data_IF_072275035879
#
_entry.id   IF_072275035879
#
_cell.length_a   1.000
_cell.length_b   1.000
_cell.length_c   1.000
_cell.angle_alpha   90.00
_cell.angle_beta   90.00
_cell.angle_gamma   90.00
#
_symmetry.space_group_name_H-M   'P 1'
#
loop_
_entity.id
_entity.type
_entity.pdbx_description
1 polymer ?
#
# COMPACT_ATOMS: atom_id res chain seq x y z
N UNK A 1 25.62 -24.93 -45.77
CA UNK A 1 25.77 -24.12 -44.75
C UNK A 1 24.72 -22.54 -45.10
N UNK A 2 24.80 -21.93 -46.41
CA UNK A 2 24.16 -20.79 -46.55
C UNK A 2 22.13 -21.25 -46.79
N UNK A 3 22.08 -22.18 -47.45
CA UNK A 3 20.25 -22.56 -46.95
C UNK A 3 19.69 -22.61 -45.83
N UNK A 4 20.03 -23.85 -44.92
CA UNK A 4 19.77 -23.51 -43.41
C UNK A 4 19.88 -22.15 -43.23
N UNK A 5 20.65 -21.55 -42.87
CA UNK A 5 20.55 -20.03 -42.05
C UNK A 5 19.44 -19.10 -42.94
N UNK A 6 19.19 -19.00 -43.73
CA UNK A 6 18.17 -18.46 -44.82
C UNK A 6 16.89 -19.06 -44.46
N UNK A 7 16.77 -20.57 -44.44
CA UNK A 7 15.48 -20.79 -43.21
C UNK A 7 15.26 -20.42 -41.83
N UNK A 8 16.20 -20.74 -41.21
CA UNK A 8 16.21 -19.88 -39.80
C UNK A 8 15.62 -18.95 -40.06
N UNK A 9 16.31 -17.99 -40.44
CA UNK A 9 15.87 -16.21 -40.43
C UNK A 9 14.57 -16.12 -40.74
N UNK A 10 13.95 -17.29 -42.15
CA UNK A 10 12.52 -16.96 -42.50
C UNK A 10 11.98 -17.69 -41.32
N UNK A 11 12.38 -18.82 -40.17
CA UNK A 11 11.62 -18.95 -39.72
C UNK A 11 11.09 -18.17 -37.75
N UNK A 12 12.25 -17.40 -37.97
CA UNK A 12 12.26 -16.55 -36.78
C UNK A 12 11.55 -15.12 -36.92
N UNK A 13 11.55 -14.34 -38.37
CA UNK A 13 10.65 -13.27 -39.07
C UNK A 13 9.33 -13.87 -39.12
N UNK A 14 8.99 -15.00 -39.57
CA UNK A 14 7.01 -15.62 -39.17
C UNK A 14 7.04 -15.22 -37.87
N UNK A 15 7.70 -16.53 -37.34
CA UNK A 15 7.64 -16.68 -35.35
C UNK A 15 7.30 -14.69 -35.09
N UNK A 16 8.84 -14.15 -35.32
CA UNK A 16 7.94 -11.97 -34.52
C UNK A 16 6.95 -11.57 -35.60
N UNK A 17 6.50 -12.01 -36.67
CA UNK A 17 5.31 -11.60 -37.60
C UNK A 17 4.33 -12.25 -36.15
N UNK A 18 4.04 -13.89 -36.14
CA UNK A 18 3.02 -13.95 -35.56
C UNK A 18 2.55 -13.67 -34.29
N UNK A 19 3.57 -13.35 -33.46
CA UNK A 19 3.74 -12.47 -31.97
C UNK A 19 3.54 -11.38 -32.10
N UNK A 20 3.83 -10.54 -33.48
CA UNK A 20 3.17 -9.00 -33.43
C UNK A 20 1.92 -9.26 -34.02
N UNK A 21 1.26 -9.94 -34.62
CA UNK A 21 0.26 -9.83 -35.17
C UNK A 21 -1.64 -10.44 -34.04
N UNK A 22 -0.66 -11.44 -32.97
CA UNK A 22 -1.42 -11.66 -31.54
C UNK A 22 -1.35 -10.49 -30.83
N UNK A 23 -0.25 -9.79 -30.80
CA UNK A 23 -0.06 -8.29 -29.53
C UNK A 23 -1.08 -7.66 -30.15
N UNK A 24 -1.19 -7.31 -31.66
CA UNK A 24 -2.18 -6.30 -32.47
C UNK A 24 -3.34 -6.46 -32.08
N UNK A 25 -3.88 -7.81 -32.37
CA UNK A 25 -4.90 -9.19 -32.31
C UNK A 25 -5.69 -7.96 -30.49
N UNK A 26 -4.77 -8.20 -29.99
CA UNK A 26 -5.53 -8.53 -28.43
C UNK A 26 -5.11 -7.09 -28.07
N UNK A 27 -4.11 -6.04 -28.32
CA UNK A 27 -4.27 -4.36 -28.46
C UNK A 27 -6.42 -4.31 -29.02
N UNK A 28 -6.15 -4.38 -30.12
CA UNK A 28 -7.81 -4.55 -30.81
C UNK A 28 -8.47 -4.94 -30.06
N UNK A 29 -9.01 -6.19 -29.51
CA UNK A 29 -10.01 -6.66 -28.55
C UNK A 29 -9.98 -5.67 -27.52
N UNK A 30 -9.20 -5.78 -26.57
CA UNK A 30 -9.19 -4.56 -25.17
C UNK A 30 -9.52 -3.22 -25.79
N UNK A 31 -9.38 -2.42 -26.97
CA UNK A 31 -9.91 -1.48 -27.30
C UNK A 31 -11.54 -1.05 -27.87
N UNK A 32 -11.70 -2.86 -27.50
CA UNK A 32 -13.53 -2.10 -27.98
C UNK A 32 -14.12 -2.48 -26.61
N UNK A 33 -13.17 -3.30 -25.31
CA UNK A 33 -13.96 -3.34 -24.39
C UNK A 33 -13.63 -2.40 -23.01
N UNK A 34 -12.34 -1.65 -23.54
CA UNK A 34 -11.96 -0.78 -22.34
C UNK A 34 -12.20 0.44 -23.21
N UNK A 35 -12.47 1.44 -22.31
CA UNK A 35 -11.87 3.13 -22.55
C UNK A 35 -11.08 3.25 -23.56
N UNK A 36 -10.79 4.80 -24.09
CA UNK A 36 -9.50 5.08 -25.08
C UNK A 36 -8.65 5.62 -24.26
N UNK A 37 -9.56 6.05 -22.96
CA UNK A 37 -8.19 6.51 -21.18
C UNK A 37 -7.49 5.76 -21.30
N UNK A 38 -7.75 4.50 -20.49
CA UNK A 38 -7.23 3.33 -20.20
C UNK A 38 -6.06 2.77 -21.19
N UNK A 39 -6.62 2.75 -22.12
CA UNK A 39 -5.86 2.27 -22.79
C UNK A 39 -4.53 2.97 -23.16
N UNK A 40 -4.63 4.39 -23.33
CA UNK A 40 -3.84 5.11 -23.43
C UNK A 40 -2.42 5.38 -22.00
N UNK A 41 -3.60 4.81 -20.83
CA UNK A 41 -2.74 4.58 -19.44
C UNK A 41 -1.64 3.66 -19.71
N UNK A 42 -2.65 2.67 -20.33
CA UNK A 42 -1.73 0.76 -20.13
C UNK A 42 -0.42 1.00 -21.23
N UNK A 43 -0.69 1.23 -22.45
CA UNK A 43 0.43 1.52 -22.97
C UNK A 43 1.18 2.10 -23.59
N UNK A 44 0.77 3.37 -23.11
CA UNK A 44 1.33 4.44 -23.64
C UNK A 44 2.15 5.81 -22.44
N UNK A 45 1.68 5.49 -21.04
CA UNK A 45 1.69 6.62 -19.65
C UNK A 45 2.55 5.46 -19.26
N UNK A 46 2.94 4.42 -19.37
CA UNK A 46 4.14 3.89 -18.42
C UNK A 46 3.79 3.90 -16.90
N UNK A 47 2.46 3.64 -16.53
CA UNK A 47 1.98 4.28 -15.31
C UNK A 47 2.21 2.98 -14.24
N UNK A 48 2.48 3.50 -12.88
CA UNK A 48 2.97 2.34 -12.00
C UNK A 48 4.07 1.97 -11.14
N UNK A 49 4.64 3.57 -11.55
CA UNK A 49 6.02 4.42 -11.03
C UNK A 49 5.96 5.12 -9.90
N UNK A 50 7.10 5.88 -9.45
CA UNK A 50 6.87 6.33 -8.25
C UNK A 50 6.34 7.74 -8.22
N UNK A 51 6.89 8.90 -9.69
CA UNK A 51 6.84 9.58 -10.25
C UNK A 51 4.98 9.81 -10.53
N UNK A 52 3.83 8.83 -10.52
CA UNK A 52 2.83 9.22 -10.70
C UNK A 52 1.97 10.34 -10.76
N UNK A 53 2.08 10.37 -9.23
CA UNK A 53 1.49 11.31 -8.27
C UNK A 53 1.66 12.36 -8.71
N UNK A 54 2.80 12.93 -9.60
CA UNK A 54 2.72 14.29 -10.16
C UNK A 54 2.09 14.51 -10.99
N UNK A 55 1.54 13.50 -11.89
CA UNK A 55 0.69 13.79 -13.03
C UNK A 55 -0.67 13.23 -12.81
N UNK A 56 -1.10 12.13 -11.65
CA UNK A 56 -2.26 12.08 -11.29
C UNK A 56 -3.15 13.38 -10.49
N UNK A 57 -4.35 13.42 -10.71
CA UNK A 57 -5.13 14.30 -10.21
C UNK A 57 -5.30 13.61 -8.98
N UNK A 58 -5.12 14.67 -7.78
CA UNK A 58 -5.05 14.66 -6.44
C UNK A 58 -6.09 15.69 -5.63
N UNK A 59 -6.82 15.01 -4.12
CA UNK A 59 -7.25 15.56 -3.61
C UNK A 59 -6.42 16.10 -2.66
N UNK A 60 -6.42 17.67 -2.34
CA UNK A 60 -5.55 18.00 -1.30
C UNK A 60 -5.61 17.89 0.27
N UNK A 61 -4.77 17.76 1.57
CA UNK A 61 -5.28 17.61 2.75
C UNK A 61 -4.28 18.52 2.78
N UNK A 62 -4.85 19.58 3.41
CA UNK A 62 -4.02 20.71 4.35
C UNK A 62 -3.39 20.17 5.62
N UNK A 63 -2.35 21.01 5.79
CA UNK A 63 -1.23 20.69 6.85
C UNK A 63 -2.29 20.78 8.62
N UNK A 64 -1.64 19.91 9.42
CA UNK A 64 -2.93 20.59 10.58
C UNK A 64 -2.50 21.59 11.28
N UNK A 65 -3.64 22.08 11.66
CA UNK A 65 -3.71 23.72 12.75
C UNK A 65 -2.66 23.69 13.64
N UNK A 66 -2.57 22.40 14.54
CA UNK A 66 -1.78 22.24 15.66
C UNK A 66 -0.75 20.84 15.02
N UNK A 67 -0.01 21.54 13.93
CA UNK A 67 1.30 19.96 13.96
C UNK A 67 2.16 19.90 15.24
N UNK A 68 2.21 18.40 15.27
CA UNK A 68 3.35 17.75 16.04
C UNK A 68 4.77 17.79 15.42
N UNK A 69 5.88 18.07 15.91
CA UNK A 69 6.93 17.72 15.90
C UNK A 69 7.78 16.70 16.71
N UNK A 70 8.37 15.71 16.29
CA UNK A 70 9.21 14.81 16.94
C UNK A 70 10.51 15.45 17.59
N UNK A 71 11.35 15.32 18.45
CA UNK A 71 12.58 15.74 19.40
C UNK A 71 13.77 14.75 18.33
N UNK A 72 14.34 15.73 18.44
CA UNK A 72 15.91 15.26 17.41
C UNK A 72 16.45 15.59 18.18
N UNK A 73 17.74 13.73 18.17
CA UNK A 73 18.83 13.60 19.07
C UNK A 73 19.79 13.20 18.28
N UNK A 74 20.68 13.80 17.14
CA UNK A 74 21.73 13.51 16.33
C UNK A 74 22.53 12.99 17.10
N UNK A 75 22.84 12.83 18.18
CA UNK A 75 23.88 12.32 19.22
C UNK A 75 23.88 10.80 19.29
N UNK A 76 22.76 10.44 18.55
CA UNK A 76 22.44 8.75 18.31
C UNK A 76 22.56 8.29 16.95
N UNK A 77 22.85 9.13 15.87
CA UNK A 77 23.03 8.74 14.82
C UNK A 77 24.34 7.60 14.38
N UNK A 78 25.64 7.34 15.73
CA UNK A 78 26.18 6.64 15.14
C UNK A 78 25.85 4.87 15.97
N UNK A 79 25.34 5.14 16.93
CA UNK A 79 24.58 4.51 17.60
C UNK A 79 23.19 2.88 16.16
N UNK A 80 22.63 4.08 15.79
CA UNK A 80 21.94 3.85 14.56
C UNK A 80 22.82 3.01 13.36
N UNK A 81 23.62 3.81 13.10
CA UNK A 81 24.31 2.75 12.03
C UNK A 81 25.12 1.90 12.71
N UNK A 82 25.79 2.25 13.66
CA UNK A 82 26.73 0.69 14.29
C UNK A 82 25.13 -0.71 14.60
N UNK A 83 24.35 -0.22 14.89
CA UNK A 83 23.44 -1.29 15.27
C UNK A 83 22.91 -1.98 13.81
N UNK A 84 22.84 -1.60 12.92
CA UNK A 84 22.78 -1.65 11.39
C UNK A 84 23.70 -2.60 11.19
N UNK A 85 25.05 -1.95 11.15
CA UNK A 85 26.34 -2.21 10.62
C UNK A 85 26.05 -3.97 11.29
N UNK A 86 26.18 -4.37 12.69
CA UNK A 86 26.61 -5.32 13.20
C UNK A 86 25.47 -6.79 13.14
N UNK A 87 24.02 -6.49 13.12
CA UNK A 87 22.91 -6.99 12.69
C UNK A 87 23.34 -7.66 11.07
N UNK A 88 22.87 -6.81 10.38
CA UNK A 88 22.34 -6.82 8.98
C UNK A 88 23.97 -7.09 7.69
N UNK A 89 25.01 -6.95 8.26
CA UNK A 89 25.89 -6.87 7.19
C UNK A 89 26.33 -5.90 6.73
N UNK A 90 25.67 -5.25 6.57
CA UNK A 90 25.63 -3.36 5.99
C UNK A 90 26.91 -2.71 6.82
N UNK A 91 27.47 -2.38 6.45
CA UNK A 91 29.33 -2.13 5.79
C UNK A 91 29.36 -0.30 6.37
N UNK A 92 28.06 0.68 5.80
CA UNK A 92 28.46 1.81 5.97
C UNK A 92 26.40 1.91 5.61
N UNK A 93 25.60 2.54 6.29
CA UNK A 93 24.16 2.94 6.39
C UNK A 93 23.99 3.69 5.43
N UNK A 94 24.70 4.58 5.65
CA UNK A 94 24.21 5.56 4.11
C UNK A 94 24.48 5.46 2.50
N UNK A 95 25.79 4.91 2.38
CA UNK A 95 26.11 4.29 1.44
C UNK A 95 24.99 3.28 1.26
N UNK A 96 24.57 2.05 2.01
CA UNK A 96 23.85 1.42 1.84
C UNK A 96 22.19 1.52 1.38
N UNK A 97 21.86 2.60 1.84
CA UNK A 97 20.28 3.64 1.86
C UNK A 97 20.23 4.07 0.28
N UNK A 98 21.64 4.42 -0.06
CA UNK A 98 21.74 5.44 -1.61
C UNK A 98 21.85 4.50 -2.24
N UNK A 99 22.61 3.38 -2.37
CA UNK A 99 23.08 2.33 -3.46
C UNK A 99 21.94 1.50 -3.55
N UNK A 100 20.33 1.25 -2.60
CA UNK A 100 19.23 0.48 -2.81
C UNK A 100 18.06 1.90 -3.18
N UNK A 101 18.38 2.60 -3.69
CA UNK A 101 17.60 3.62 -4.20
C UNK A 101 16.59 4.45 -3.05
N UNK A 102 17.16 4.28 -2.00
CA UNK A 102 16.03 5.05 -1.03
C UNK A 102 16.30 6.74 -0.78
N UNK A 103 15.10 7.42 -0.89
CA UNK A 103 14.71 8.63 -1.31
C UNK A 103 14.76 9.08 0.54
N UNK A 104 13.94 8.68 1.62
CA UNK A 104 14.19 9.11 2.96
C UNK A 104 14.18 7.74 3.86
N UNK A 105 15.02 8.14 4.75
CA UNK A 105 15.36 7.02 5.75
C UNK A 105 15.16 7.59 7.13
N UNK A 106 14.44 7.54 8.34
CA UNK A 106 13.67 7.66 9.41
C UNK A 106 14.03 6.72 10.35
N UNK A 107 14.83 6.52 11.66
CA UNK A 107 14.91 6.12 12.73
C UNK A 107 14.42 6.94 13.63
N UNK A 108 12.99 6.32 14.68
CA UNK A 108 12.78 7.46 15.76
C UNK A 108 12.45 6.04 16.68
N UNK A 109 12.50 6.44 17.85
CA UNK A 109 12.56 5.72 19.43
C UNK A 109 11.98 7.02 20.28
N UNK A 110 11.20 6.35 21.09
CA UNK A 110 10.81 7.42 22.48
C UNK A 110 10.30 8.96 21.39
N UNK A 111 9.53 9.16 20.69
CA UNK A 111 8.84 10.09 20.03
C UNK A 111 10.13 11.12 19.60
N UNK A 112 11.93 10.26 19.58
CA UNK A 112 12.71 11.04 19.05
C UNK A 112 12.75 10.63 18.31
N UNK A 113 13.51 11.29 17.23
CA UNK A 113 14.46 11.52 15.86
C UNK A 113 15.66 10.67 16.03
N UNK A 114 16.01 9.81 15.99
CA UNK A 114 18.04 8.97 16.20
C UNK A 114 18.30 9.82 14.80
N UNK A 115 17.76 9.18 14.00
CA UNK A 115 18.67 9.07 12.44
C UNK A 115 17.64 9.96 11.64
N UNK A 116 18.01 10.73 10.90
CA UNK A 116 17.29 11.37 9.19
C UNK A 116 18.05 11.61 8.27
N UNK A 117 17.55 10.75 6.98
CA UNK A 117 18.32 11.20 6.05
C UNK A 117 17.65 11.24 4.63
N UNK A 118 18.70 11.60 4.07
CA UNK A 118 17.42 11.67 2.57
C UNK A 118 18.54 11.78 1.52
N UNK A 119 18.31 11.41 0.24
CA UNK A 119 19.36 10.89 -1.08
C UNK A 119 18.12 11.23 -1.89
N UNK A 120 19.11 11.62 -3.19
CA UNK A 120 18.74 11.67 -4.37
C UNK A 120 18.10 12.84 -4.19
N UNK A 121 18.81 13.63 -4.08
CA UNK A 121 18.00 15.46 -3.80
C UNK A 121 17.02 15.46 -3.17
N UNK A 122 16.03 14.48 -2.44
CA UNK A 122 15.12 14.42 -1.59
C UNK A 122 15.59 15.11 -0.14
N UNK A 123 14.62 16.08 0.42
CA UNK A 123 14.79 16.59 1.71
C UNK A 123 13.65 16.65 2.34
N UNK A 124 13.91 16.76 3.70
CA UNK A 124 13.00 16.61 4.79
C UNK A 124 11.22 16.99 4.23
N UNK A 125 11.39 18.16 3.59
CA UNK A 125 10.19 18.59 3.31
C UNK A 125 9.64 18.02 1.85
N UNK A 126 10.47 17.43 1.26
CA UNK A 126 9.96 16.23 -0.22
C UNK A 126 8.51 15.63 0.01
N UNK A 127 7.39 16.13 -1.05
CA UNK A 127 6.17 15.14 -0.84
C UNK A 127 6.89 13.68 -1.21
N UNK A 128 6.07 12.72 -1.07
CA UNK A 128 6.68 11.23 -1.47
C UNK A 128 5.42 10.61 -1.12
N UNK A 129 5.49 10.09 -2.70
CA UNK A 129 3.99 8.61 -2.20
C UNK A 129 4.28 7.40 -1.90
N UNK A 130 3.40 7.01 -1.45
CA UNK A 130 3.28 5.96 -0.07
C UNK A 130 2.92 4.22 -0.70
N UNK A 131 2.12 4.44 -1.93
CA UNK A 131 2.13 3.10 -2.90
C UNK A 131 0.92 2.73 -1.59
N UNK A 132 0.90 0.90 -1.39
CA UNK A 132 0.33 0.02 -1.03
C UNK A 132 0.19 0.68 0.78
N UNK A 133 0.99 1.40 1.45
CA UNK A 133 1.04 2.09 2.58
C UNK A 133 -0.30 2.89 2.77
N UNK A 134 -0.74 3.41 2.10
CA UNK A 134 -2.21 3.69 2.04
C UNK A 134 -3.73 2.91 2.39
N UNK A 135 -3.11 1.68 2.11
CA UNK A 135 -3.97 0.41 2.36
C UNK A 135 -4.43 0.45 4.19
N UNK A 136 -3.16 0.87 4.97
CA UNK A 136 -3.02 0.72 6.55
C UNK A 136 -3.86 1.97 6.82
N UNK A 137 -3.88 3.02 6.05
CA UNK A 137 -4.69 4.36 6.36
C UNK A 137 -6.35 4.11 6.09
N UNK A 138 -6.48 3.03 4.75
CA UNK A 138 -8.09 2.79 4.71
C UNK A 138 -8.65 1.83 5.82
N UNK A 139 -7.73 0.98 5.85
CA UNK A 139 -7.87 0.16 7.66
C UNK A 139 -8.42 0.76 8.69
N UNK A 140 -7.49 2.05 8.99
CA UNK A 140 -7.73 2.68 10.24
C UNK A 140 -8.87 3.62 10.53
N UNK A 141 -9.21 3.91 8.95
CA UNK A 141 -10.65 5.00 8.56
C UNK A 141 -11.60 3.91 8.78
N UNK A 142 -11.71 2.69 8.25
CA UNK A 142 -12.67 1.54 8.49
C UNK A 142 -12.89 1.58 9.95
N UNK A 143 -11.90 1.06 10.58
CA UNK A 143 -12.27 1.36 12.16
C UNK A 143 -12.88 2.69 13.09
N UNK A 144 -12.29 3.87 12.64
CA UNK A 144 -12.93 4.99 12.91
C UNK A 144 -14.84 4.68 12.86
N UNK A 145 -14.64 4.63 11.43
CA UNK A 145 -16.14 4.43 11.00
C UNK A 145 -17.27 3.74 11.33
N UNK A 146 -16.86 2.34 11.93
CA UNK A 146 -17.50 1.08 12.69
C UNK A 146 -17.74 2.21 14.47
N UNK A 147 -16.79 2.47 15.30
CA UNK A 147 -16.34 3.12 15.80
C UNK A 147 -17.82 4.16 16.03
N UNK A 148 -17.90 5.26 15.03
CA UNK A 148 -18.44 6.39 14.66
C UNK A 148 -20.29 5.90 14.57
N UNK A 149 -20.07 4.16 14.37
CA UNK A 149 -21.53 3.65 14.19
C UNK A 149 -21.98 4.09 12.44
N UNK A 150 -21.03 4.74 11.64
CA UNK A 150 -21.01 4.23 10.19
C UNK A 150 -21.14 3.11 9.52
N UNK A 151 -20.29 2.09 10.18
CA UNK A 151 -20.23 0.95 9.47
C UNK A 151 -20.64 0.12 10.88
N UNK A 152 -21.47 -1.09 10.99
CA UNK A 152 -22.32 -1.86 12.17
C UNK A 152 -21.31 -2.20 12.85
N UNK A 153 -19.99 -3.34 12.01
CA UNK A 153 -19.35 -4.20 11.88
C UNK A 153 -18.90 -4.50 11.23
N UNK A 154 -17.52 -5.33 11.54
CA UNK A 154 -16.54 -6.00 10.06
C UNK A 154 -16.89 -7.62 9.69
N UNK A 155 -18.44 -7.78 10.17
CA UNK A 155 -18.78 -8.98 9.71
C UNK A 155 -20.26 -8.75 8.78
N UNK A 156 -20.43 -7.40 8.63
CA UNK A 156 -21.58 -6.42 8.01
C UNK A 156 -21.34 -7.19 6.42
N UNK A 157 -22.65 -8.06 5.40
CA UNK A 157 -22.33 -8.03 4.36
C UNK A 157 -21.68 -6.66 3.75
N UNK A 158 -20.73 -6.45 2.30
CA UNK A 158 -20.25 -5.19 1.69
C UNK A 158 -21.59 -4.89 0.82
N UNK A 159 -22.71 -6.19 1.09
CA UNK A 159 -23.97 -5.45 -0.23
C UNK A 159 -25.00 -4.58 0.81
N UNK A 160 -24.86 -4.65 1.98
CA UNK A 160 -25.54 -3.71 2.86
C UNK A 160 -25.03 -2.20 2.55
N UNK A 161 -23.96 -2.22 1.96
CA UNK A 161 -23.34 -0.59 1.76
C UNK A 161 -23.12 -0.60 -0.08
N UNK A 162 -23.08 -1.78 -0.74
CA UNK A 162 -22.72 -2.02 -2.42
C UNK A 162 -24.09 -3.06 -2.71
N UNK A 163 -25.37 -2.53 -3.07
CA UNK A 163 -26.58 -3.36 -2.91
C UNK A 163 -26.37 -3.95 -4.92
N UNK A 164 -25.56 -3.07 -5.47
CA UNK A 164 -25.67 -3.30 -7.14
C UNK A 164 -24.86 -4.37 -6.90
N UNK A 165 -23.96 -4.97 -6.54
CA UNK A 165 -22.97 -6.25 -6.58
C UNK A 165 -23.89 -7.27 -6.02
N UNK A 166 -24.89 -7.31 -5.34
CA UNK A 166 -26.36 -8.41 -5.18
C UNK A 166 -26.86 -8.84 -6.34
N UNK A 167 -27.36 -7.58 -6.64
CA UNK A 167 -28.49 -7.79 -8.12
C UNK A 167 -27.77 -8.45 -8.74
N UNK A 168 -26.14 -7.94 -9.72
CA UNK A 168 -25.25 -8.65 -10.61
C UNK A 168 -24.87 -10.00 -10.10
N UNK A 169 -24.68 -10.55 -9.00
CA UNK A 169 -24.23 -11.47 -8.61
C UNK A 169 -24.93 -11.62 -7.04
N UNK A 170 -26.02 -12.76 -6.86
CA UNK A 170 -26.17 -13.26 -5.21
C UNK A 170 -25.00 -13.91 -4.33
N UNK A 171 -23.97 -14.02 -4.81
CA UNK A 171 -22.18 -14.83 -4.19
C UNK A 171 -21.67 -13.47 -3.53
N UNK A 172 -22.22 -12.26 -3.87
CA UNK A 172 -21.19 -11.38 -3.01
C UNK A 172 -22.12 -10.78 -1.78
N UNK A 173 -22.95 -11.21 -1.42
CA UNK A 173 -23.82 -11.44 0.14
C UNK A 173 -22.88 -11.98 0.92
N UNK A 174 -22.08 -13.27 0.47
CA UNK A 174 -21.21 -14.15 1.18
C UNK A 174 -20.24 -13.47 1.68
N UNK A 175 -19.39 -12.10 1.18
CA UNK A 175 -18.50 -11.16 1.23
C UNK A 175 -18.93 -10.37 2.21
N UNK A 176 -18.22 -10.66 3.46
CA UNK A 176 -18.01 -9.49 4.60
C UNK A 176 -17.09 -8.89 4.63
N UNK A 177 -16.98 -7.54 5.08
CA UNK A 177 -16.15 -6.07 5.57
C UNK A 177 -14.63 -6.62 5.66
N UNK A 178 -14.66 -7.61 6.67
CA UNK A 178 -14.15 -8.58 7.19
C UNK A 178 -13.07 -9.64 6.10
N UNK A 179 -13.58 -10.05 4.91
CA UNK A 179 -12.62 -11.07 4.03
C UNK A 179 -12.23 -9.93 2.99
N UNK A 180 -12.31 -8.42 3.13
CA UNK A 180 -11.64 -7.23 1.95
C UNK A 180 -10.07 -7.08 2.88
N UNK A 181 -10.09 -7.13 4.40
CA UNK A 181 -9.42 -6.33 5.08
C UNK A 181 -8.18 -7.55 5.18
N UNK A 182 -8.82 -8.66 5.26
CA UNK A 182 -7.43 -9.85 5.25
C UNK A 182 -7.66 -10.57 3.97
N UNK A 183 -7.55 -9.55 2.92
CA UNK A 183 -7.41 -9.86 1.36
C UNK A 183 -7.92 -11.21 1.00
N UNK A 184 -8.96 -11.95 1.85
CA UNK A 184 -9.23 -12.99 1.29
C UNK A 184 -10.76 -13.37 0.98
N UNK A 185 -11.25 -12.52 0.26
CA UNK A 185 -12.88 -11.56 0.04
C UNK A 185 -13.15 -13.34 -1.44
N UNK A 186 -12.43 -13.78 -1.94
CA UNK A 186 -12.56 -14.76 -2.81
C UNK A 186 -12.86 -14.02 -4.23
N UNK A 187 -12.80 -13.17 -4.65
CA UNK A 187 -12.98 -12.43 -5.99
C UNK A 187 -11.27 -12.49 -6.76
N UNK A 188 -11.52 -12.64 -7.98
CA UNK A 188 -10.55 -12.63 -9.11
C UNK A 188 -9.86 -12.09 -8.98
N UNK A 189 -8.56 -12.00 -9.06
CA UNK A 189 -7.24 -11.42 -9.73
C UNK A 189 -6.32 -12.25 -10.37
N UNK A 190 -6.23 -11.28 -11.74
CA UNK A 190 -5.48 -12.20 -12.65
C UNK A 190 -4.17 -11.60 -12.97
N UNK A 191 -2.91 -11.59 -13.08
CA UNK A 191 -2.02 -10.74 -13.32
C UNK A 191 -1.45 -10.89 -15.19
N UNK A 192 -2.07 -12.43 -15.31
CA UNK A 192 -2.15 -12.45 -17.02
C UNK A 192 -2.87 -13.88 -18.21
N UNK A 193 -4.19 -12.44 -18.18
CA UNK A 193 -4.98 -12.78 -18.43
C UNK A 193 -4.90 -12.97 -20.26
N UNK A 194 -5.82 -13.77 -20.85
CA UNK A 194 -5.93 -14.12 -22.46
C UNK A 194 -6.19 -12.80 -22.95
N UNK A 195 -7.71 -12.57 -22.52
CA UNK A 195 -8.91 -12.20 -22.87
C UNK A 195 -9.44 -10.60 -22.16
N UNK A 196 -8.45 -10.28 -21.85
CA UNK A 196 -9.09 -9.15 -20.58
C UNK A 196 -7.77 -8.49 -20.46
N UNK A 197 -7.30 -7.01 -19.47
CA UNK A 197 -6.55 -6.56 -19.40
C UNK A 197 -5.91 -7.37 -17.42
N UNK A 198 -4.78 -7.26 -17.64
CA UNK A 198 -4.50 -7.43 -16.29
C UNK A 198 -5.34 -6.75 -15.04
N UNK A 199 -5.56 -7.74 -13.66
CA UNK A 199 -6.62 -6.76 -13.09
C UNK A 199 -5.43 -5.71 -11.99
N UNK A 200 -4.11 -5.53 -12.27
CA UNK A 200 -3.16 -4.70 -11.45
C UNK A 200 -3.40 -3.42 -12.22
N UNK A 201 -3.36 -3.64 -13.43
CA UNK A 201 -3.54 -2.69 -14.16
C UNK A 201 -4.75 -1.87 -14.41
N UNK A 202 -5.76 -2.82 -13.99
CA UNK A 202 -7.44 -2.28 -14.22
C UNK A 202 -7.53 -1.41 -13.39
N UNK A 203 -7.03 -2.30 -11.66
CA UNK A 203 -6.79 -1.47 -10.64
C UNK A 203 -6.52 0.17 -10.27
N UNK A 204 -5.11 0.24 -11.14
CA UNK A 204 -4.27 1.40 -11.27
C UNK A 204 -4.69 1.99 -11.57
N UNK A 205 -4.79 1.77 -13.41
CA UNK A 205 -4.58 3.14 -14.33
C UNK A 205 -6.19 3.46 -14.91
N UNK A 206 -7.18 2.54 -14.65
CA UNK A 206 -8.82 2.60 -15.02
C UNK A 206 -9.32 3.71 -14.22
N UNK A 207 -9.79 4.75 -15.47
CA UNK A 207 -10.52 6.23 -14.99
C UNK A 207 -11.66 6.26 -13.94
N UNK A 208 -11.92 5.43 -14.13
CA UNK A 208 -13.23 5.28 -13.23
C UNK A 208 -13.32 4.06 -12.25
N UNK A 209 -12.48 3.81 -11.53
CA UNK A 209 -12.46 2.89 -10.31
C UNK A 209 -13.92 2.54 -9.57
N UNK A 210 -14.87 3.40 -9.33
CA UNK A 210 -16.49 3.01 -8.97
C UNK A 210 -16.67 1.93 -9.88
N UNK A 211 -16.66 2.83 -11.47
CA UNK A 211 -17.21 1.73 -12.33
C UNK A 211 -16.72 0.35 -12.40
N UNK A 212 -15.12 0.46 -12.12
CA UNK A 212 -14.77 -0.83 -12.71
C UNK A 212 -15.15 -1.88 -11.42
N UNK A 213 -14.84 -1.33 -10.18
CA UNK A 213 -15.44 -2.47 -8.95
C UNK A 213 -17.11 -3.11 -9.16
N UNK A 214 -17.44 -2.19 -9.84
CA UNK A 214 -18.96 -2.28 -9.80
C UNK A 214 -19.22 -3.57 -10.83
N UNK A 215 -18.59 -3.26 -12.03
CA UNK A 215 -18.83 -3.92 -13.45
C UNK A 215 -17.45 -5.38 -13.21
N UNK A 216 -16.28 -5.18 -13.19
CA UNK A 216 -15.58 -6.46 -13.48
C UNK A 216 -15.04 -7.48 -12.10
N UNK A 217 -15.46 -6.71 -11.31
CA UNK A 217 -15.14 -8.24 -9.77
C UNK A 217 -16.27 -8.98 -9.98
N UNK A 218 -16.04 -10.06 -9.94
CA UNK A 218 -15.82 -11.52 -9.73
C UNK A 218 -15.75 -12.26 -8.71
N UNK A 219 -16.54 -12.80 -8.30
CA UNK A 219 -16.61 -14.22 -7.03
C UNK A 219 -16.15 -15.50 -7.87
N UNK A 220 -15.07 -16.31 -7.50
CA UNK A 220 -14.50 -17.26 -7.85
C UNK A 220 -14.28 -18.28 -7.04
N UNK A 221 -14.16 -17.68 -5.80
CA UNK A 221 -13.51 -18.85 -4.57
C UNK A 221 -15.08 -18.30 -3.31
N UNK A 222 -15.01 -19.16 -2.37
CA UNK A 222 -15.27 -18.87 -0.75
C UNK A 222 -15.02 -17.96 -0.60
N UNK A 223 -15.55 -16.61 -0.01
CA UNK A 223 -15.01 -15.67 0.82
C UNK A 223 -14.33 -16.46 2.22
N UNK A 224 -13.21 -15.71 2.75
CA UNK A 224 -12.34 -16.54 3.80
C UNK A 224 -11.54 -17.50 3.92
N UNK A 225 -11.15 -18.22 2.52
CA UNK A 225 -11.22 -19.60 2.49
C UNK A 225 -9.80 -19.20 2.07
N UNK A 226 -9.10 -18.09 0.99
CA UNK A 226 -7.49 -18.41 0.51
C UNK A 226 -6.85 -16.54 0.67
N UNK A 227 -6.21 -16.66 0.94
CA UNK A 227 -4.85 -15.03 0.68
C UNK A 227 -5.20 -14.82 -0.65
N UNK A 228 -5.51 -14.23 -1.11
CA UNK A 228 -4.53 -13.61 -2.22
C UNK A 228 -4.96 -11.90 -2.57
N UNK A 229 -3.58 -11.32 -2.13
CA UNK A 229 -3.77 -10.01 -2.01
C UNK A 229 -3.81 -9.26 -3.51
N UNK A 230 -5.02 -8.78 -3.49
CA UNK A 230 -6.03 -7.88 -4.33
C UNK A 230 -6.14 -6.57 -3.91
N UNK A 231 -6.20 -5.82 -5.31
CA UNK A 231 -6.49 -4.15 -4.64
C UNK A 231 -7.62 -3.80 -5.02
N UNK A 232 -9.03 -4.72 -5.22
CA UNK A 232 -10.33 -4.67 -5.54
C UNK A 232 -10.68 -4.50 -4.10
N UNK A 233 -10.20 -5.09 -3.25
CA UNK A 233 -10.38 -5.17 -1.74
C UNK A 233 -9.92 -3.57 -1.37
N UNK A 234 -9.22 -3.23 -1.32
CA UNK A 234 -9.39 -1.47 -0.51
C UNK A 234 -10.38 -1.13 -1.45
N UNK A 235 -10.36 -0.99 -2.66
CA UNK A 235 -11.34 -0.09 -3.71
C UNK A 235 -12.61 -0.02 -3.19
N UNK A 236 -13.22 -1.26 -2.76
CA UNK A 236 -14.14 -1.51 -2.49
C UNK A 236 -14.46 -1.17 -1.15
N UNK A 237 -13.44 -1.07 0.13
CA UNK A 237 -13.18 -0.49 1.39
C UNK A 237 -13.84 1.31 1.14
N UNK A 238 -12.85 1.57 0.25
CA UNK A 238 -13.15 2.91 -0.13
C UNK A 238 -14.63 3.12 -0.53
N UNK A 239 -15.19 2.23 -1.15
CA UNK A 239 -16.35 2.79 -1.08
C UNK A 239 -17.32 2.52 -0.12
N UNK A 240 -17.41 1.51 0.37
CA UNK A 240 -17.85 1.54 1.58
C UNK A 240 -18.19 2.73 2.39
N UNK A 241 -16.51 3.03 2.75
CA UNK A 241 -16.65 4.81 3.10
C UNK A 241 -17.13 5.34 2.82
N UNK A 242 -17.18 6.00 1.64
CA UNK A 242 -17.56 6.92 1.19
C UNK A 242 -19.18 6.95 1.28
N UNK A 243 -19.37 5.81 0.88
CA UNK A 243 -21.21 5.58 0.89
C UNK A 243 -21.47 6.14 2.42
N UNK A 244 -21.07 5.03 3.16
CA UNK A 244 -21.62 5.02 4.46
C UNK A 244 -21.02 6.38 5.22
N UNK A 245 -20.25 7.29 5.08
CA UNK A 245 -20.13 8.52 5.70
C UNK A 245 -20.25 9.81 4.71
N UNK A 246 -20.81 9.34 3.53
CA UNK A 246 -21.59 10.32 2.76
C UNK A 246 -20.66 11.09 2.28
N UNK A 247 -19.37 11.53 2.27
CA UNK A 247 -18.63 12.28 2.03
C UNK A 247 -16.88 11.39 1.65
N UNK A 248 -16.07 11.85 0.60
CA UNK A 248 -15.18 11.76 0.21
C UNK A 248 -14.21 10.85 1.27
N UNK A 249 -13.17 10.28 0.95
CA UNK A 249 -12.44 9.37 2.03
C UNK A 249 -11.50 10.14 2.17
N UNK A 250 -10.58 11.45 1.53
CA UNK A 250 -9.96 12.33 1.93
C UNK A 250 -10.62 13.16 3.07
N UNK A 251 -11.44 13.47 2.73
CA UNK A 251 -12.32 14.93 3.87
C UNK A 251 -12.33 14.07 4.84
N UNK A 252 -13.05 12.48 4.87
CA UNK A 252 -12.71 11.42 6.49
C UNK A 252 -11.38 11.61 6.77
N UNK A 253 -10.72 11.24 5.74
CA UNK A 253 -9.04 11.40 6.38
C UNK A 253 -8.06 12.34 7.27
N UNK A 254 -8.92 13.80 6.47
CA UNK A 254 -8.53 14.96 7.17
C UNK A 254 -8.74 15.40 8.39
N UNK A 255 -10.00 15.25 8.31
CA UNK A 255 -10.85 14.93 9.75
C UNK A 255 -10.67 14.24 10.86
N UNK A 256 -10.34 12.80 10.60
CA UNK A 256 -10.08 11.68 11.56
C UNK A 256 -8.81 11.03 11.94
N UNK A 257 -7.95 11.74 11.31
CA UNK A 257 -6.43 11.41 11.27
C UNK A 257 -5.69 12.57 11.21
N UNK A 258 -5.57 12.99 10.04
CA UNK A 258 -4.23 13.99 9.90
C UNK A 258 -4.12 15.24 10.82
N UNK A 259 -5.32 15.84 10.75
CA UNK A 259 -5.94 16.55 11.72
C UNK A 259 -5.45 17.19 13.28
N UNK A 260 -6.14 15.13 13.87
CA UNK A 260 -5.66 15.33 14.87
C UNK A 260 -4.39 14.62 15.69
N UNK A 261 -3.78 14.19 14.58
CA UNK A 261 -2.26 13.48 14.75
C UNK A 261 -1.50 14.69 14.29
N UNK A 262 -1.46 15.84 14.02
CA UNK A 262 -0.41 17.30 13.52
C UNK A 262 0.61 16.62 12.83
N UNK A 263 -0.54 16.54 11.86
CA UNK A 263 0.41 16.29 10.34
C UNK A 263 1.15 17.75 10.17
N UNK A 264 2.36 17.58 10.00
CA UNK A 264 3.21 18.95 9.80
C UNK A 264 2.94 19.68 8.27
N UNK A 265 2.94 19.20 7.62
CA UNK A 265 2.83 19.24 6.17
C UNK A 265 1.30 18.98 5.65
N UNK A 266 0.95 19.73 4.69
CA UNK A 266 -0.32 19.20 3.59
C UNK A 266 0.81 18.03 3.14
N UNK A 267 -0.60 17.01 2.40
CA UNK A 267 -0.29 15.83 1.54
C UNK A 267 -1.74 15.99 0.32
N UNK A 268 -1.82 14.63 -0.38
CA UNK A 268 -2.73 14.94 -0.97
C UNK A 268 -3.13 12.88 -1.10
N UNK A 269 -4.42 12.93 -1.56
CA UNK A 269 -4.57 10.99 -1.82
C UNK A 269 -4.83 11.37 -3.18
N UNK A 270 -4.23 10.89 -4.52
CA UNK A 270 -4.21 10.44 -5.83
C UNK A 270 -5.62 9.77 -6.20
N UNK A 271 -6.42 10.01 -6.85
CA UNK A 271 -7.28 9.89 -7.73
C UNK A 271 -7.59 9.71 -9.02
N UNK A 272 -8.72 8.44 -9.25
CA UNK A 272 -8.54 7.81 -10.69
C UNK A 272 -8.43 8.86 -11.61
N UNK A 273 -9.42 9.80 -11.75
CA UNK A 273 -9.61 10.93 -12.78
C UNK A 273 -9.81 12.19 -12.09
N UNK A 274 -9.90 13.44 -12.86
CA UNK A 274 -11.17 14.45 -11.92
C UNK A 274 -12.23 14.52 -12.50
N UNK A 275 -13.00 13.23 -13.36
CA UNK A 275 -14.25 13.52 -13.80
C UNK A 275 -14.41 12.39 -12.53
N UNK A 276 -14.42 11.06 -12.50
CA UNK A 276 -15.02 10.19 -11.03
C UNK A 276 -14.69 10.98 -9.79
N UNK A 277 -13.02 11.39 -9.65
CA UNK A 277 -13.01 12.09 -8.58
C UNK A 277 -12.72 10.98 -7.32
N UNK A 278 -12.43 9.81 -7.71
CA UNK A 278 -12.25 8.46 -6.41
C UNK A 278 -10.77 8.21 -6.11
N UNK A 279 -10.76 8.04 -4.96
CA UNK A 279 -9.43 7.96 -4.46
C UNK A 279 -8.63 6.94 -4.68
N UNK A 280 -7.57 6.68 -4.79
CA UNK A 280 -7.14 5.41 -5.14
C UNK A 280 -6.65 4.88 -3.87
N UNK A 281 -7.56 4.37 -3.60
CA UNK A 281 -7.30 3.44 -2.51
C UNK A 281 -6.83 1.93 -2.09
N UNK A 282 -6.00 1.78 -2.76
CA UNK A 282 -5.36 0.91 -2.88
C UNK A 282 -3.67 1.08 -2.92
N UNK A 283 -3.44 2.73 -3.39
CA UNK A 283 -2.44 3.23 -3.13
C UNK A 283 -2.11 4.68 -3.05
N UNK A 284 -0.91 5.58 -3.11
CA UNK A 284 -0.98 6.75 -3.58
C UNK A 284 -1.36 7.94 -2.48
N UNK A 285 -1.44 7.79 -1.48
CA UNK A 285 -1.52 8.69 -0.08
C UNK A 285 -0.17 9.35 -0.64
N UNK A 286 0.04 10.72 -0.64
CA UNK A 286 1.37 11.87 -0.97
C UNK A 286 1.55 12.62 0.09
N UNK A 287 2.55 12.04 0.83
CA UNK A 287 3.40 12.59 2.46
C UNK A 287 4.66 12.92 2.32
N UNK A 288 4.60 13.78 3.56
CA UNK A 288 6.61 13.45 4.02
C UNK A 288 6.47 12.79 5.14
N UNK A 289 8.04 12.07 4.69
CA UNK A 289 8.77 10.99 5.59
C UNK A 289 8.05 11.36 7.34
N UNK A 290 8.41 12.41 7.64
CA UNK A 290 7.74 12.60 9.17
C UNK A 290 6.04 12.53 9.00
N UNK A 291 5.55 12.72 8.58
CA UNK A 291 4.48 12.52 8.43
C UNK A 291 3.50 11.06 8.19
N UNK A 292 4.37 10.11 7.70
CA UNK A 292 4.14 8.79 7.52
C UNK A 292 4.53 8.70 8.91
N UNK A 293 5.61 8.94 9.35
CA UNK A 293 5.95 8.34 11.02
C UNK A 293 4.87 8.32 12.12
N UNK A 294 4.33 9.94 11.59
CA UNK A 294 3.51 10.15 12.65
C UNK A 294 2.08 8.93 12.61
N UNK A 295 1.91 8.88 11.49
CA UNK A 295 0.73 7.68 11.09
C UNK A 295 1.50 6.00 12.20
N UNK A 296 2.72 5.58 11.61
CA UNK A 296 3.58 4.68 12.61
C UNK A 296 3.14 5.06 14.24
N UNK A 297 3.72 6.22 14.83
CA UNK A 297 3.47 6.74 16.12
C UNK A 297 2.31 6.42 16.18
N UNK A 298 0.86 6.65 16.23
CA UNK A 298 -0.21 6.31 16.31
C UNK A 298 -0.58 5.20 16.25
N UNK A 299 -0.52 4.43 15.67
CA UNK A 299 -0.63 2.67 15.69
C UNK A 299 0.63 1.93 17.05
N UNK A 300 1.73 2.88 17.03
CA UNK A 300 2.66 2.12 18.18
C UNK A 300 2.18 2.48 19.81
N UNK A 301 0.96 3.63 19.46
CA UNK A 301 0.39 4.18 21.17
C UNK A 301 -0.94 3.37 21.10
N UNK A 302 -0.87 2.69 20.29
CA UNK A 302 -2.68 1.84 20.52
C UNK A 302 -3.63 2.80 19.95
N UNK A 303 -3.60 3.68 19.37
CA UNK A 303 -4.16 4.65 18.42
C UNK A 303 -4.44 5.86 19.02
N UNK A 304 -3.43 5.82 20.16
CA UNK A 304 -4.02 6.95 20.94
C UNK A 304 -3.44 8.04 20.85
N UNK A 305 -3.77 9.34 20.36
CA UNK A 305 -2.53 10.57 20.21
C UNK A 305 -2.50 11.72 21.28
N UNK A 306 -1.64 11.49 22.56
CA UNK A 306 -1.13 12.34 23.44
C UNK A 306 -2.60 12.54 24.35
N UNK A 307 -2.95 11.13 25.03
CA UNK A 307 -4.45 11.64 25.56
C UNK A 307 -5.86 11.24 24.76
N UNK A 308 -5.82 11.73 23.22
CA UNK A 308 -6.78 11.30 22.53
C UNK A 308 -7.23 9.92 21.96
N UNK A 309 -8.01 9.50 21.94
CA UNK A 309 -8.05 7.88 21.10
C UNK A 309 -8.96 8.36 19.48
N UNK A 310 -7.55 8.42 18.90
CA UNK A 310 -7.92 8.72 17.51
C UNK A 310 -8.74 7.53 16.11
N UNK A 311 -7.91 6.43 17.11
CA UNK A 311 -8.36 4.95 15.77
C UNK A 311 -8.21 3.94 17.64
N UNK A 312 -9.79 3.13 17.23
CA UNK A 312 -9.98 2.38 18.54
C UNK A 312 -8.76 1.56 19.01
N UNK A 313 -8.48 1.23 20.10
CA UNK A 313 -7.46 0.51 20.76
C UNK A 313 -7.64 -1.20 20.37
N UNK A 314 -9.04 -1.42 20.61
CA UNK A 314 -9.21 -3.06 20.09
C UNK A 314 -8.94 -2.92 18.70
N UNK A 315 -9.44 -1.67 17.35
CA UNK A 315 -9.07 -2.00 16.13
C UNK A 315 -7.74 -2.10 15.96
N UNK A 316 -6.70 -1.37 16.74
CA UNK A 316 -5.16 -1.30 16.17
C UNK A 316 -4.74 -2.71 16.70
N UNK A 317 -4.88 -3.26 17.55
CA UNK A 317 -5.17 -4.78 18.32
C UNK A 317 -5.38 -5.70 17.30
N UNK A 318 -6.50 -6.04 16.59
CA UNK A 318 -7.12 -6.86 15.47
C UNK A 318 -6.69 -6.15 14.38
N UNK A 319 -6.33 -5.00 13.92
CA UNK A 319 -5.89 -4.96 12.31
C UNK A 319 -3.88 -5.28 12.11
N UNK A 320 -3.59 -5.56 13.26
CA UNK A 320 -2.07 -5.61 13.18
C UNK A 320 -1.67 -7.43 13.81
N UNK A 321 -2.52 -7.91 14.21
CA UNK A 321 -2.49 -9.34 14.94
C UNK A 321 -2.70 -10.06 13.05
N UNK A 322 -1.98 -11.90 13.03
CA UNK A 322 -2.07 -12.15 12.60
C UNK A 322 -3.41 -12.85 12.29
N UNK A 323 -3.99 -12.95 11.43
CA UNK A 323 -5.33 -13.60 10.78
C UNK A 323 -5.39 -14.86 10.39
N UNK A 324 -4.54 -15.46 10.92
CA UNK A 324 -3.98 -16.76 10.21
C UNK A 324 -4.18 -17.46 8.64
N UNK A 325 -4.43 -16.47 7.92
CA UNK A 325 -4.49 -16.88 6.52
C UNK A 325 -3.19 -16.72 5.85
N UNK A 326 -2.08 -16.44 6.47
CA UNK A 326 -0.64 -16.83 5.69
C UNK A 326 -0.23 -18.03 6.57
N UNK A 327 0.10 -19.05 6.18
CA UNK A 327 0.80 -20.54 7.14
C UNK A 327 2.22 -20.62 6.47
N UNK A 328 3.31 -21.19 7.34
CA UNK A 328 4.05 -21.58 7.65
C UNK A 328 5.26 -20.32 6.88
N UNK A 329 4.71 -18.92 6.89
CA UNK A 329 5.99 -18.17 6.13
C UNK A 329 6.58 -17.37 6.94
N UNK A 330 7.21 -16.73 7.40
CA UNK A 330 8.45 -15.48 8.26
C UNK A 330 7.26 -14.62 8.45
N UNK A 331 6.13 -14.22 7.77
CA UNK A 331 5.19 -12.77 7.57
C UNK A 331 4.17 -13.72 7.90
N UNK A 332 2.82 -12.82 8.08
CA UNK A 332 1.53 -12.43 8.68
C UNK A 332 0.67 -11.30 7.78
N UNK A 333 -0.65 -11.32 8.14
CA UNK A 333 -1.02 -10.52 7.49
C UNK A 333 -2.31 -10.40 8.34
N UNK A 334 -2.57 -8.58 8.99
CA UNK A 334 -3.82 -8.79 9.62
C UNK A 334 -4.93 -7.79 8.51
N UNK A 335 -5.50 -6.53 9.15
CA UNK A 335 -6.35 -6.16 8.47
C UNK A 335 -5.79 -5.08 7.69
N UNK A 336 -5.27 -4.89 6.45
CA UNK A 336 -4.49 -4.07 6.16
C UNK A 336 -3.03 -3.56 6.47
N UNK A 337 -2.20 -4.71 7.12
CA UNK A 337 -1.47 -4.34 7.45
C UNK A 337 -0.07 -5.69 7.59
N UNK A 338 0.79 -5.45 7.25
CA UNK A 338 1.82 -6.90 7.57
C UNK A 338 2.69 -6.99 9.22
N UNK A 339 2.94 -8.26 9.12
CA UNK A 339 3.33 -8.52 10.13
C UNK A 339 4.70 -9.63 10.07
N UNK A 340 5.62 -9.50 11.06
CA UNK A 340 6.64 -10.31 10.74
C UNK A 340 7.02 -11.11 12.04
N UNK A 341 7.07 -12.40 11.65
CA UNK A 341 7.70 -13.24 12.76
C UNK A 341 9.23 -13.31 13.17
N UNK A 342 10.14 -12.71 12.60
CA UNK A 342 11.26 -12.95 13.16
C UNK A 342 11.37 -12.88 14.55
N UNK A 343 10.36 -12.10 15.67
CA UNK A 343 10.79 -12.39 17.18
C UNK A 343 9.80 -12.87 17.80
N UNK A 344 9.42 -13.97 18.21
CA UNK A 344 8.07 -14.16 18.78
C UNK A 344 7.92 -13.58 19.93
N UNK A 345 8.31 -12.95 20.35
CA UNK A 345 8.38 -11.98 21.74
C UNK A 345 8.06 -10.58 21.44
N UNK A 346 7.92 -10.31 19.59
CA UNK A 346 7.74 -8.73 19.44
C UNK A 346 6.38 -9.21 18.63
N UNK A 347 5.46 -8.27 18.59
CA UNK A 347 4.53 -7.77 17.33
C UNK A 347 4.53 -6.40 16.93
N UNK A 348 5.49 -6.90 16.27
CA UNK A 348 6.17 -6.18 15.27
C UNK A 348 5.20 -6.36 14.16
N UNK A 349 5.35 -4.90 13.23
CA UNK A 349 4.00 -4.96 12.58
C UNK A 349 4.87 -4.25 11.30
N UNK A 350 3.84 -3.37 10.24
CA UNK A 350 4.29 -2.60 8.85
C UNK A 350 3.32 -2.71 8.27
N UNK A 351 3.53 -1.43 7.39
CA UNK A 351 2.63 -0.52 6.12
C UNK A 351 3.50 -1.06 4.99
N UNK A 352 3.47 -1.86 3.96
CA UNK A 352 4.38 -2.28 3.19
C UNK A 352 3.98 -1.68 1.51
N UNK A 353 4.71 -0.46 0.82
CA UNK A 353 4.02 -0.28 -0.08
C UNK A 353 5.35 -0.44 -1.53
N UNK A 354 4.57 -0.48 -2.99
CA UNK A 354 5.75 -0.86 -3.61
C UNK A 354 7.30 0.07 -3.98
N UNK A 355 8.39 0.03 -4.62
CA UNK A 355 9.31 0.04 -4.35
C UNK A 355 10.21 0.43 -3.20
N UNK A 356 9.54 -0.14 -2.11
CA UNK A 356 10.44 -0.08 -0.55
C UNK A 356 9.54 1.36 0.08
N UNK A 357 8.43 1.44 0.00
CA UNK A 357 7.68 2.26 1.02
C UNK A 357 7.41 1.49 2.56
N UNK A 358 8.03 1.84 3.53
CA UNK A 358 7.56 1.42 4.56
C UNK A 358 7.35 2.22 5.72
N UNK A 359 6.04 1.92 6.46
CA UNK A 359 6.58 2.01 8.14
C UNK A 359 6.86 1.06 8.68
N UNK A 360 7.54 0.89 9.65
CA UNK A 360 7.67 -0.45 10.32
C UNK A 360 6.99 -0.20 11.98
N UNK A 361 6.80 -0.60 12.87
CA UNK A 361 6.47 -0.25 14.07
C UNK A 361 7.09 -1.44 15.06
N UNK A 362 7.55 -1.19 16.00
CA UNK A 362 7.99 -2.18 17.18
C UNK A 362 7.75 -1.25 18.45
N UNK A 363 6.60 -2.31 19.03
CA UNK A 363 5.99 -1.44 20.06
C UNK A 363 6.62 -2.13 20.62
N UNK A 364 7.26 -2.81 21.25
CA UNK A 364 8.67 -3.58 22.15
C UNK A 364 9.41 -2.34 22.59
N UNK A 365 9.96 -1.85 21.71
CA UNK A 365 11.01 -0.64 21.62
C UNK A 365 11.06 0.23 21.16
N UNK A 366 9.54 0.57 21.57
CA UNK A 366 9.09 1.73 21.21
C UNK A 366 9.57 2.61 19.60
N UNK A 367 9.79 1.86 18.91
CA UNK A 367 10.49 2.19 17.68
C UNK A 367 9.60 2.07 16.50
N UNK A 368 9.77 3.45 15.49
CA UNK A 368 9.49 3.58 14.28
C UNK A 368 10.11 3.54 13.52
N UNK A 369 10.43 3.03 12.23
CA UNK A 369 11.55 3.33 11.17
C UNK A 369 10.46 3.28 9.60
N UNK A 370 10.60 4.55 9.07
CA UNK A 370 10.01 5.30 7.90
C UNK A 370 11.52 4.65 6.52
N UNK A 371 10.80 3.83 5.62
CA UNK A 371 11.69 4.31 4.34
C UNK A 371 10.36 4.53 3.38
N UNK A 372 11.01 5.48 2.14
CA UNK A 372 10.38 5.91 0.86
C UNK A 372 11.38 5.46 0.03
N UNK A 373 11.38 4.95 -0.90
CA UNK A 373 12.20 4.81 -2.22
C UNK A 373 11.78 4.88 -3.26
N UNK A 374 12.55 4.35 -4.50
CA UNK A 374 11.98 4.36 -5.85
C UNK A 374 12.37 3.20 -6.42
N UNK A 375 13.24 2.06 -5.13
CA UNK A 375 13.25 0.44 -5.58
C UNK A 375 13.44 0.03 -4.52
N UNK A 376 13.40 -1.76 -4.38
CA UNK A 376 13.54 -2.05 -3.14
C UNK A 376 15.46 -2.32 -2.69
N UNK A 377 15.96 -2.10 -4.27
CA UNK A 377 17.50 -2.31 -4.30
C UNK A 377 18.01 -3.33 -3.77
N UNK A 378 17.16 -4.57 -3.27
CA UNK A 378 18.23 -5.39 -2.91
C UNK A 378 17.51 -6.52 -3.39
N UNK A 379 18.77 -7.95 -3.61
CA UNK A 379 18.03 -9.26 -4.15
C UNK A 379 17.56 -10.05 -3.46
N UNK A 380 16.36 -11.02 -3.50
CA UNK A 380 15.89 -11.67 -3.02
C UNK A 380 15.23 -12.96 -4.06
N UNK A 381 15.38 -14.10 -3.29
CA UNK A 381 14.56 -15.70 -4.44
C UNK A 381 13.05 -15.21 -3.70
N UNK A 382 12.71 -14.41 -3.63
CA UNK A 382 11.03 -14.48 -2.93
C UNK A 382 11.18 -12.55 -2.58
N UNK A 383 10.25 -12.61 -2.05
CA UNK A 383 9.54 -11.05 -2.15
C UNK A 383 10.87 -10.05 -1.43
N UNK A 384 10.99 -9.17 -2.51
CA UNK A 384 12.12 -8.14 -2.08
C UNK A 384 11.93 -7.51 -0.34
N UNK A 385 10.88 -6.89 -0.66
CA UNK A 385 10.58 -6.20 0.98
C UNK A 385 10.54 -7.23 2.19
N UNK A 386 10.06 -8.19 2.54
CA UNK A 386 10.49 -9.11 3.33
C UNK A 386 12.43 -9.18 3.72
N UNK A 387 13.45 -9.06 2.91
CA UNK A 387 14.62 -8.68 3.26
C UNK A 387 14.73 -7.35 3.91
N UNK A 388 13.98 -6.43 3.67
CA UNK A 388 13.41 -5.26 4.51
C UNK A 388 12.82 -5.27 5.85
N UNK A 389 11.82 -5.86 5.76
CA UNK A 389 11.46 -6.30 7.23
C UNK A 389 12.28 -6.84 7.94
N UNK A 390 12.91 -7.92 7.87
CA UNK A 390 13.78 -8.94 8.43
C UNK A 390 14.65 -8.08 9.23
N UNK A 391 15.32 -6.93 8.20
CA UNK A 391 16.46 -6.10 8.53
C UNK A 391 16.17 -5.28 9.75
N UNK A 392 14.72 -4.57 9.70
CA UNK A 392 14.34 -3.90 10.20
C UNK A 392 14.21 -4.41 11.55
N UNK A 393 13.77 -5.64 11.88
CA UNK A 393 13.10 -6.50 12.96
C UNK A 393 14.60 -6.76 14.06
N UNK A 394 15.56 -7.35 12.78
CA UNK A 394 16.96 -7.44 13.36
C UNK A 394 17.73 -6.31 14.00
N UNK A 395 17.50 -4.82 13.47
CA UNK A 395 17.86 -3.59 13.97
C UNK A 395 17.03 -3.30 15.31
N UNK A 396 15.26 -3.42 15.35
CA UNK A 396 14.70 -3.46 16.53
C UNK A 396 15.02 -4.69 17.47
N UNK A 397 15.72 -5.51 17.46
CA UNK A 397 16.72 -6.69 18.63
C UNK A 397 17.38 -5.77 18.87
N UNK A 398 18.56 -5.64 17.84
CA UNK A 398 19.86 -4.95 18.37
C UNK A 398 20.14 -4.13 18.91
N UNK A 399 18.72 -2.89 18.63
CA UNK A 399 18.94 -2.03 19.52
C UNK A 399 18.22 -2.11 21.11
N UNK A 400 19.42 -1.54 22.30
CA UNK A 400 19.25 -0.79 23.76
C UNK A 400 17.72 -0.93 23.73
#
# INVERSE_FOLDING_TARGET
>A
MKKTSKLVLRMILWGALIVLLLFAAKVVFLSLRYSKEFMVREYFMDMGDTDDYLTLPARELAASPDPFQFAVDTSKEMLVQETFQSDTKIKDLDTFLEDTGTWAFLVIQNDTILYERYFKGHQHDSLLTSFSVAKSFNSALIGIAIEEGYIKSVNDPITDYIPELAERDPRFRDIQIRHLLMMASGLRYEDHPLFRAPDHSLTYEFEDLRHLILTETEVVEQPGTTFVYNDYNPLLLGLILERATGRPVTTYLQEKIWDPIGMEYGGSWSLDSEESGFEKMESSINARAVDYAKFGRLYLNGGNWNGTQVVPAEWVAASTQDNGMIEDAPIYYGYLWWGENCNPDSQDFLAVGNFGQFIYVSPAKDLIIVRNGEEYGVESSGEEWVVWADAFCKFAMALP
#
